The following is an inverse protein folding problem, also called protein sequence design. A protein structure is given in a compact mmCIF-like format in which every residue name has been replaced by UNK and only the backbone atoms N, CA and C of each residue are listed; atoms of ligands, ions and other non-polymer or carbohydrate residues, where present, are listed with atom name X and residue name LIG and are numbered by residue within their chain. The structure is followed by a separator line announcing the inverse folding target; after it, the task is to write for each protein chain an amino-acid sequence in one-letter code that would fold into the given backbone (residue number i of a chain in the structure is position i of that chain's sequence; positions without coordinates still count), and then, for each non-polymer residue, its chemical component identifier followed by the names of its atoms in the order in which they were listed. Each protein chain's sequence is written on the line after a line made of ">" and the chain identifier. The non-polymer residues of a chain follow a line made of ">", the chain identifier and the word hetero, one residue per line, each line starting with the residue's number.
data_IF_367222524952
#
_entry.id   IF_367222524952
#
_cell.length_a   1.000
_cell.length_b   1.000
_cell.length_c   1.000
_cell.angle_alpha   90.00
_cell.angle_beta   90.00
_cell.angle_gamma   90.00
#
_symmetry.space_group_name_H-M   'P 1'
#
loop_
_entity.id
_entity.type
_entity.pdbx_description
1 polymer ?
#
# COMPACT_ATOMS: atom_id res chain seq x y z
N UNK A 1 15.41 -8.45 -14.14
CA UNK A 1 16.41 -7.57 -13.52
C UNK A 1 16.38 -7.03 -12.12
N UNK A 2 17.03 -6.67 -11.88
CA UNK A 2 16.50 -6.10 -10.31
C UNK A 2 16.03 -4.59 -10.07
N UNK A 3 15.31 -4.28 -9.61
CA UNK A 3 14.87 -2.78 -8.65
C UNK A 3 15.35 -2.94 -8.03
N UNK A 4 15.12 -1.01 -7.90
CA UNK A 4 15.65 -0.51 -6.54
C UNK A 4 14.11 -0.20 -5.51
N UNK A 5 14.18 -0.41 -4.56
CA UNK A 5 12.63 -0.45 -3.65
C UNK A 5 12.77 0.94 -3.07
N UNK A 6 11.98 1.92 -2.69
CA UNK A 6 12.23 2.89 -1.93
C UNK A 6 10.79 3.08 -1.21
N UNK A 7 11.63 3.33 -0.04
CA UNK A 7 10.96 3.15 1.36
C UNK A 7 10.94 4.55 2.14
N UNK A 8 9.56 5.21 2.03
CA UNK A 8 9.51 6.89 2.42
C UNK A 8 8.93 6.42 3.54
N UNK A 9 9.21 6.78 4.89
CA UNK A 9 8.72 6.42 6.16
C UNK A 9 8.32 8.45 6.79
N UNK A 10 7.45 8.67 7.22
CA UNK A 10 7.48 10.08 8.37
C UNK A 10 5.98 10.17 8.94
N UNK A 11 5.94 10.64 9.75
CA UNK A 11 4.75 11.02 10.62
C UNK A 11 3.20 11.42 9.52
N UNK A 12 2.37 11.16 10.33
CA UNK A 12 0.88 11.56 9.51
C UNK A 12 1.17 13.07 9.71
N UNK A 13 0.46 13.64 8.32
CA UNK A 13 0.49 15.00 7.98
C UNK A 13 2.12 15.60 7.56
N UNK A 14 3.07 14.95 7.60
CA UNK A 14 4.41 15.22 7.51
C UNK A 14 4.67 15.53 6.02
N UNK A 15 3.78 15.70 5.27
CA UNK A 15 3.51 15.42 3.38
C UNK A 15 4.19 14.38 2.73
N UNK A 16 4.17 12.89 3.00
CA UNK A 16 4.91 11.66 2.86
C UNK A 16 3.94 11.44 1.26
N UNK A 17 2.70 11.80 1.10
CA UNK A 17 2.21 11.56 0.26
C UNK A 17 1.85 12.33 -1.47
N UNK A 18 2.82 13.77 -0.53
CA UNK A 18 2.85 14.85 -1.68
C UNK A 18 4.23 14.70 -2.26
N UNK A 19 5.06 14.07 -1.39
CA UNK A 19 6.31 13.80 -1.89
C UNK A 19 6.43 12.51 -2.45
N UNK A 20 5.29 11.35 -2.44
CA UNK A 20 5.58 10.64 -3.66
C UNK A 20 4.29 10.72 -4.65
N UNK A 21 3.66 11.76 -5.20
CA UNK A 21 2.93 12.12 -6.07
C UNK A 21 3.89 12.82 -7.04
N UNK A 22 4.80 13.81 -6.25
CA UNK A 22 5.53 14.41 -7.04
C UNK A 22 6.94 13.48 -7.57
N UNK A 23 7.06 12.44 -6.87
CA UNK A 23 8.26 11.40 -8.03
C UNK A 23 7.49 10.70 -8.43
N UNK A 24 6.48 10.11 -8.67
CA UNK A 24 5.99 9.79 -9.87
C UNK A 24 5.52 10.32 -10.88
N UNK A 25 5.08 11.63 -10.91
CA UNK A 25 4.41 12.75 -12.11
C UNK A 25 5.80 13.32 -12.56
N UNK A 26 7.65 13.34 -11.91
CA UNK A 26 8.25 13.63 -12.65
C UNK A 26 8.97 12.19 -13.40
N UNK A 27 8.92 11.25 -12.38
CA UNK A 27 9.98 9.45 -13.10
C UNK A 27 9.05 8.63 -13.43
N UNK A 28 8.67 8.26 -14.94
CA UNK A 28 7.53 7.43 -15.37
C UNK A 28 8.47 5.94 -14.77
N UNK A 29 9.71 5.84 -14.59
CA UNK A 29 10.27 4.86 -14.19
C UNK A 29 9.57 3.86 -12.72
N UNK A 30 9.18 5.06 -11.76
CA UNK A 30 8.50 4.77 -10.78
C UNK A 30 7.66 4.09 -10.66
N UNK A 31 7.23 3.54 -9.67
CA UNK A 31 5.58 2.59 -9.72
C UNK A 31 5.20 3.05 -8.11
N UNK A 32 4.36 3.05 -7.73
CA UNK A 32 3.76 2.53 -6.08
C UNK A 32 3.13 1.84 -5.55
N UNK A 33 3.92 0.97 -4.80
CA UNK A 33 3.34 -0.15 -4.14
C UNK A 33 1.84 0.25 -3.32
N UNK A 34 0.73 -0.11 -4.08
CA UNK A 34 -0.50 -0.17 -3.40
C UNK A 34 -0.67 -1.24 -2.35
N UNK A 35 -1.02 -0.71 -1.07
CA UNK A 35 -1.21 -1.58 -0.37
C UNK A 35 -2.82 -2.40 -0.12
N UNK A 36 -2.83 -3.28 0.81
CA UNK A 36 -4.27 -3.66 1.20
C UNK A 36 -4.40 -2.87 2.74
N UNK A 37 -6.21 -2.73 2.72
CA UNK A 37 -6.56 -2.35 3.94
C UNK A 37 -8.10 -2.85 4.25
N UNK A 38 -8.36 -3.34 5.47
CA UNK A 38 -9.87 -3.81 5.62
C UNK A 38 -10.38 -2.27 5.79
N UNK A 39 -10.05 -1.43 6.38
CA UNK A 39 -10.64 -0.04 6.57
C UNK A 39 -11.72 0.39 5.40
N UNK A 40 -13.14 0.53 5.66
CA UNK A 40 -13.23 1.38 4.42
C UNK A 40 -12.74 2.78 3.82
N UNK A 41 -13.22 3.08 2.33
CA UNK A 41 -12.70 3.84 1.49
C UNK A 41 -13.54 5.03 1.98
N UNK A 42 -12.81 6.58 2.50
CA UNK A 42 -13.08 7.54 2.65
C UNK A 42 -13.75 8.02 1.48
N UNK A 43 -14.57 8.87 1.18
CA UNK A 43 -15.17 9.81 0.34
C UNK A 43 -14.04 10.57 -0.97
N UNK A 44 -14.04 10.08 -1.66
CA UNK A 44 -12.82 10.15 -2.56
C UNK A 44 -11.82 9.31 -2.72
N UNK A 45 -11.46 8.06 -2.16
CA UNK A 45 -10.81 7.18 -2.38
C UNK A 45 -10.98 5.94 -3.62
N UNK A 46 -10.38 5.78 -4.09
CA UNK A 46 -10.58 4.60 -5.06
C UNK A 46 -9.59 3.68 -4.99
N UNK A 47 -10.47 2.12 -5.23
CA UNK A 47 -10.02 1.17 -4.82
C UNK A 47 -8.81 0.86 -6.13
N UNK A 48 -7.67 0.28 -5.59
CA UNK A 48 -6.42 0.72 -6.42
C UNK A 48 -5.61 1.54 -6.67
N UNK A 49 -5.78 2.87 -6.04
CA UNK A 49 -5.48 4.20 -6.10
C UNK A 49 -4.71 4.22 -4.99
N UNK A 50 -5.44 4.66 -3.71
CA UNK A 50 -4.83 4.73 -2.39
C UNK A 50 -4.57 3.24 -1.72
N UNK A 51 -5.44 2.31 -1.90
CA UNK A 51 -5.60 1.18 -1.19
C UNK A 51 -6.30 0.55 -2.01
N UNK A 52 -5.73 -1.29 -2.21
CA UNK A 52 -6.70 -2.14 -2.22
C UNK A 52 -7.62 -2.26 -0.90
N UNK A 53 -9.21 -1.64 -0.99
CA UNK A 53 -9.93 -2.05 -0.03
C UNK A 53 -11.00 -3.62 -0.05
N UNK A 54 -10.33 -4.41 1.00
CA UNK A 54 -10.82 -5.78 0.73
C UNK A 54 -11.59 -6.18 2.34
N UNK A 55 -12.50 -7.08 2.52
CA UNK A 55 -12.97 -6.89 3.90
C UNK A 55 -11.96 -7.95 4.94
N UNK A 56 -12.10 -8.08 5.79
CA UNK A 56 -11.23 -8.88 7.20
C UNK A 56 -11.50 -10.04 6.62
N UNK A 57 -11.89 -10.38 6.08
CA UNK A 57 -12.05 -12.12 5.85
C UNK A 57 -10.95 -12.58 4.65
N UNK A 58 -11.43 -11.68 3.24
CA UNK A 58 -10.47 -11.61 2.78
C UNK A 58 -8.91 -11.42 2.53
N UNK A 59 -8.41 -10.39 3.52
CA UNK A 59 -7.47 -9.72 4.21
C UNK A 59 -6.79 -11.22 5.02
N UNK A 60 -7.69 -11.79 6.08
CA UNK A 60 -7.03 -13.02 6.50
C UNK A 60 -6.64 -14.34 5.94
N UNK A 61 -7.34 -14.81 4.76
CA UNK A 61 -7.27 -15.50 3.72
C UNK A 61 -5.64 -15.40 3.24
N UNK A 62 -5.51 -13.79 2.45
CA UNK A 62 -4.06 -13.49 1.80
C UNK A 62 -3.03 -13.62 3.01
N UNK A 63 -2.99 -12.97 4.02
CA UNK A 63 -2.40 -13.29 5.37
C UNK A 63 -1.55 -14.60 5.26
N UNK A 64 -2.52 -15.99 5.13
CA UNK A 64 -2.83 -16.99 5.94
C UNK A 64 -2.06 -17.57 4.45
N UNK A 65 -2.33 -17.22 3.24
CA UNK A 65 -1.66 -17.73 2.22
C UNK A 65 -0.16 -16.89 2.10
N UNK A 66 0.59 -16.22 2.88
CA UNK A 66 1.81 -15.93 3.28
C UNK A 66 1.86 -14.46 2.07
N UNK A 67 0.65 -13.55 1.48
CA UNK A 67 0.60 -12.68 0.36
C UNK A 67 0.84 -11.59 0.53
N UNK A 68 1.51 -10.94 2.00
CA UNK A 68 1.89 -10.10 2.30
C UNK A 68 3.45 -9.83 2.77
N UNK A 69 4.51 -8.70 2.55
CA UNK A 69 5.87 -8.50 2.59
C UNK A 69 5.58 -8.67 4.17
N UNK A 70 5.22 -7.65 4.44
CA UNK A 70 4.67 -6.92 5.96
C UNK A 70 3.30 -6.75 6.24
N UNK A 71 2.56 -6.76 7.33
CA UNK A 71 1.52 -6.35 7.68
C UNK A 71 1.33 -5.77 9.05
N UNK A 72 0.19 -5.13 9.41
CA UNK A 72 -0.19 -4.40 10.80
C UNK A 72 -1.58 -4.06 10.82
N UNK A 73 -2.33 -4.16 12.31
CA UNK A 73 -3.35 -3.76 12.65
C UNK A 73 -2.98 -2.29 13.20
N UNK A 74 -4.11 -1.65 12.58
CA UNK A 74 -3.67 -0.12 13.54
C UNK A 74 -5.09 0.44 13.25
N UNK A 75 -5.23 1.17 14.43
CA UNK A 75 -7.01 1.83 14.78
C UNK A 75 -7.69 0.37 14.52
N UNK A 76 -7.56 -0.65 15.05
CA UNK A 76 -9.00 -1.67 14.38
C UNK A 76 -8.62 -2.42 13.05
N UNK A 77 -7.85 -2.01 11.90
CA UNK A 77 -7.76 -1.67 10.97
C UNK A 77 -6.51 -2.76 10.58
N UNK A 78 -6.82 -3.60 9.16
CA UNK A 78 -5.29 -4.34 9.04
C UNK A 78 -4.92 -3.78 7.84
N UNK A 79 -3.57 -3.82 7.69
CA UNK A 79 -3.02 -2.96 6.30
C UNK A 79 -1.51 -3.81 5.80
N UNK A 80 -1.57 -4.27 4.45
CA UNK A 80 -0.57 -5.29 4.18
C UNK A 80 -0.35 -4.92 2.92
N UNK A 81 1.38 -5.20 2.68
CA UNK A 81 1.69 -4.84 1.15
C UNK A 81 1.98 -5.91 0.47
N UNK A 82 2.16 -6.18 -0.72
CA UNK A 82 2.05 -7.11 -1.69
C UNK A 82 3.45 -7.92 -1.72
N UNK A 83 3.40 -9.21 -1.59
CA UNK A 83 4.81 -9.42 -1.92
C UNK A 83 4.97 -9.38 -3.33
N UNK A 84 3.63 -10.07 -3.98
CA UNK A 84 3.31 -10.08 -5.78
C UNK A 84 4.10 -8.76 -6.34
N UNK A 85 3.02 -7.76 -6.24
CA UNK A 85 3.66 -6.98 -6.49
C UNK A 85 4.97 -5.68 -6.21
N UNK A 86 5.67 -6.48 -5.02
CA UNK A 86 7.19 -5.46 -5.07
C UNK A 86 8.32 -7.12 -5.92
N UNK A 87 7.72 -8.21 -6.21
CA UNK A 87 8.91 -9.06 -6.79
C UNK A 87 8.23 -8.83 -8.46
N UNK A 88 7.23 -8.38 -9.09
CA UNK A 88 7.13 -7.66 -10.42
C UNK A 88 8.10 -6.91 -10.79
#
# INVERSE_FOLDING_TARGET
>A
MTGNLFIISAPSGAGKSSLVSAALAEDKRLALSVSFTTRPPRAGEVNGREYHFVDRKTFDSMLARGEFLESAEVHGNRYGTSKKWIAE
#
